data_IF_869560837481
#
_entry.id   IF_869560837481
#
_cell.length_a   1.000
_cell.length_b   1.000
_cell.length_c   1.000
_cell.angle_alpha   90.00
_cell.angle_beta   90.00
_cell.angle_gamma   90.00
#
_symmetry.space_group_name_H-M   'P 1'
#
loop_
_entity.id
_entity.type
_entity.pdbx_description
1 polymer ?
#
# COMPACT_ATOMS: atom_id res chain seq x y z
N UNK A 1 22.03 -5.79 -24.17
CA UNK A 1 21.35 -5.30 -22.94
C UNK A 1 20.00 -5.96 -21.89
N UNK A 2 20.79 -6.81 -20.91
CA UNK A 2 19.69 -7.81 -19.97
C UNK A 2 18.94 -7.28 -18.98
N UNK A 3 17.47 -6.94 -19.55
CA UNK A 3 16.98 -6.66 -18.57
C UNK A 3 16.77 -7.26 -17.03
N UNK A 4 17.43 -6.77 -16.01
CA UNK A 4 17.19 -7.64 -14.51
C UNK A 4 15.61 -7.14 -14.13
N UNK A 5 14.84 -8.22 -14.42
CA UNK A 5 13.39 -7.58 -13.43
C UNK A 5 13.25 -7.77 -12.37
N UNK A 6 13.40 -7.45 -11.51
CA UNK A 6 14.82 -7.39 -10.13
C UNK A 6 12.96 -7.71 -8.90
N UNK A 7 11.64 -7.11 -8.97
CA UNK A 7 10.42 -7.24 -8.12
C UNK A 7 10.43 -8.64 -8.48
N UNK A 8 9.59 -9.21 -9.72
CA UNK A 8 9.48 -10.40 -10.44
C UNK A 8 10.50 -11.97 -9.98
N UNK A 9 11.64 -11.52 -9.83
CA UNK A 9 12.70 -12.26 -9.22
C UNK A 9 12.94 -12.26 -7.54
N UNK A 10 12.49 -10.89 -7.50
CA UNK A 10 12.64 -11.51 -5.73
C UNK A 10 11.24 -11.77 -5.27
N UNK A 11 10.22 -11.42 -5.76
CA UNK A 11 8.68 -12.48 -5.15
C UNK A 11 8.94 -13.49 -5.75
N UNK A 12 9.11 -14.29 -6.37
CA UNK A 12 8.31 -15.24 -7.47
C UNK A 12 7.30 -14.74 -7.78
N UNK A 13 7.14 -13.84 -8.55
CA UNK A 13 5.76 -13.39 -8.90
C UNK A 13 5.63 -12.86 -10.20
N UNK A 14 4.57 -12.56 -11.10
CA UNK A 14 4.58 -11.71 -12.26
C UNK A 14 4.47 -10.26 -12.19
N UNK A 15 4.93 -9.27 -12.73
CA UNK A 15 4.13 -7.79 -12.50
C UNK A 15 2.84 -7.69 -12.34
N UNK A 16 2.08 -7.91 -13.71
CA UNK A 16 0.79 -7.81 -13.31
C UNK A 16 0.27 -8.41 -11.84
N UNK A 17 0.26 -9.54 -11.36
CA UNK A 17 0.53 -10.36 -9.99
C UNK A 17 0.77 -9.02 -9.31
N UNK A 18 1.41 -8.80 -9.08
CA UNK A 18 2.36 -8.15 -8.03
C UNK A 18 1.33 -6.56 -7.87
N UNK A 19 1.66 -6.49 -9.30
CA UNK A 19 0.43 -4.82 -9.34
C UNK A 19 -0.89 -4.87 -8.71
N UNK A 20 -1.41 -6.13 -9.02
CA UNK A 20 -2.89 -6.10 -8.52
C UNK A 20 -3.31 -6.15 -7.28
N UNK A 21 -2.03 -7.17 -6.46
CA UNK A 21 -2.05 -7.19 -4.69
C UNK A 21 -1.93 -6.06 -4.15
N UNK A 22 -0.71 -5.21 -4.98
CA UNK A 22 -0.43 -3.90 -4.30
C UNK A 22 -1.81 -3.00 -4.45
N UNK A 23 -1.72 -2.96 -5.79
CA UNK A 23 -3.33 -1.55 -6.22
C UNK A 23 -4.49 -1.72 -5.00
N UNK A 24 -4.62 -2.71 -4.42
CA UNK A 24 -5.68 -3.04 -3.60
C UNK A 24 -5.60 -2.79 -2.57
N UNK A 25 -4.16 -2.04 -1.86
CA UNK A 25 -4.50 -1.35 -0.36
C UNK A 25 -5.07 0.05 -0.97
N UNK A 26 -6.05 0.38 -1.39
CA UNK A 26 -7.11 1.60 -1.22
C UNK A 26 -6.56 2.77 -0.27
N UNK A 27 -6.68 3.68 -0.37
CA UNK A 27 -6.49 5.11 0.45
C UNK A 27 -7.99 5.60 0.55
N UNK A 28 -8.62 4.56 1.92
CA UNK A 28 -10.14 5.43 2.17
C UNK A 28 -9.34 6.98 2.34
N UNK A 29 -10.85 7.70 2.34
CA UNK A 29 -10.62 9.45 2.36
C UNK A 29 -12.06 9.31 3.22
N UNK A 30 -12.76 8.66 4.94
CA UNK A 30 -13.45 8.58 5.70
C UNK A 30 -13.76 10.41 6.18
N UNK A 31 -14.85 10.86 6.00
CA UNK A 31 -15.36 11.91 6.12
C UNK A 31 -16.35 12.03 7.29
N UNK A 32 -16.43 12.65 8.42
CA UNK A 32 -17.00 12.47 9.39
C UNK A 32 -17.81 14.23 10.17
N UNK A 33 -18.23 14.44 11.14
CA UNK A 33 -18.25 15.97 11.77
C UNK A 33 -16.93 15.88 12.29
N UNK A 34 -16.39 15.64 12.28
CA UNK A 34 -14.89 15.77 13.00
C UNK A 34 -13.76 15.93 12.74
N UNK A 35 -14.18 16.38 11.18
CA UNK A 35 -13.02 16.39 10.19
C UNK A 35 -13.10 15.07 9.04
N UNK A 36 -11.89 15.12 7.87
CA UNK A 36 -11.39 14.38 7.48
C UNK A 36 -10.20 13.47 7.56
N UNK A 37 -10.23 11.86 7.62
CA UNK A 37 -8.69 11.02 7.55
C UNK A 37 -8.79 10.62 6.41
N UNK A 38 -7.60 10.67 6.03
CA UNK A 38 -7.07 9.68 5.02
C UNK A 38 -5.69 8.97 5.25
N UNK A 39 -7.23 7.77 4.91
CA UNK A 39 -6.36 6.25 5.52
C UNK A 39 -6.17 5.31 4.67
N UNK A 40 -5.02 4.29 4.34
CA UNK A 40 -5.01 2.71 3.80
C UNK A 40 -6.08 1.94 4.55
N UNK A 41 -6.40 0.73 3.99
CA UNK A 41 -6.83 0.44 4.46
C UNK A 41 -5.82 -1.27 4.92
N UNK A 42 -6.66 -2.08 5.65
CA UNK A 42 -5.78 -3.44 6.45
C UNK A 42 -4.47 -4.06 5.12
N UNK A 43 -3.93 -4.02 5.67
CA UNK A 43 -2.71 -4.55 4.44
C UNK A 43 -3.37 -6.47 4.96
N UNK A 44 -3.65 -7.02 3.67
CA UNK A 44 -3.31 -8.44 3.90
C UNK A 44 -1.97 -8.86 4.18
N UNK A 45 -1.84 -10.28 4.55
CA UNK A 45 -1.08 -10.94 4.37
C UNK A 45 -0.07 -10.84 3.40
N UNK A 46 -0.37 -11.06 2.16
CA UNK A 46 0.22 -11.13 0.84
C UNK A 46 1.10 -9.72 0.27
N UNK A 47 0.18 -8.82 0.85
CA UNK A 47 0.91 -7.23 0.75
C UNK A 47 2.01 -6.93 1.96
N UNK A 48 1.86 -7.88 2.98
CA UNK A 48 2.92 -7.41 4.01
C UNK A 48 4.38 -8.43 3.59
N UNK A 49 3.71 -9.65 3.02
CA UNK A 49 4.90 -10.48 2.27
C UNK A 49 5.88 -10.11 1.15
N UNK A 50 5.09 -9.17 -0.09
CA UNK A 50 5.46 -8.93 -0.74
C UNK A 50 6.62 -7.46 -0.46
N UNK A 51 6.25 -6.72 0.14
CA UNK A 51 7.04 -5.39 0.79
C UNK A 51 7.86 -6.22 1.71
N UNK A 52 7.72 -7.13 2.58
CA UNK A 52 8.68 -7.55 3.12
C UNK A 52 10.25 -7.89 2.33
N UNK A 53 10.03 -9.03 1.25
CA UNK A 53 11.06 -9.55 0.85
C UNK A 53 11.28 -8.72 -0.71
N UNK A 54 10.77 -7.13 -1.20
CA UNK A 54 11.11 -5.76 -1.31
C UNK A 54 11.92 -5.25 -0.83
N UNK A 55 12.07 -5.65 1.15
CA UNK A 55 12.67 -4.53 1.88
C UNK A 55 12.23 -3.01 2.21
N UNK A 56 10.58 -2.95 1.43
CA UNK A 56 10.27 -1.77 1.51
C UNK A 56 9.57 -1.69 2.53
N UNK A 57 9.04 -0.88 3.68
CA UNK A 57 8.37 -0.41 4.78
C UNK A 57 7.17 -0.26 4.09
N UNK A 58 6.04 -0.87 5.16
CA UNK A 58 4.96 -0.99 4.70
C UNK A 58 4.28 0.89 4.87
N UNK A 59 3.72 1.24 4.17
CA UNK A 59 3.01 2.98 3.63
C UNK A 59 2.58 3.17 5.61
N UNK A 60 2.41 4.35 6.23
CA UNK A 60 1.80 4.53 6.67
C UNK A 60 0.51 4.50 6.81
N UNK A 61 -0.51 3.78 8.09
CA UNK A 61 -1.80 3.64 8.24
C UNK A 61 -2.42 4.91 7.70
N UNK A 62 -2.35 6.04 8.64
CA UNK A 62 -2.56 7.78 8.31
C UNK A 62 -1.76 8.16 7.77
N UNK A 63 -2.46 8.71 6.90
CA UNK A 63 -1.49 9.93 6.02
C UNK A 63 -1.84 11.08 6.35
N UNK A 64 -3.03 11.61 6.73
CA UNK A 64 -3.08 13.12 7.16
C UNK A 64 -4.56 12.86 7.86
N UNK A 65 -5.23 13.97 8.90
CA UNK A 65 -6.00 14.08 10.05
C UNK A 65 -6.42 15.49 9.80
N UNK A 66 -7.23 15.58 8.98
CA UNK A 66 -7.91 17.59 8.90
C UNK A 66 -9.24 17.43 9.98
N UNK A 67 -8.32 18.46 11.23
CA UNK A 67 -10.01 18.33 11.90
C UNK A 67 -10.36 19.57 11.67
N UNK A 68 -12.03 19.51 11.69
CA UNK A 68 -13.37 20.85 11.82
C UNK A 68 -12.73 21.51 13.04
N UNK A 69 -12.47 22.70 13.47
CA UNK A 69 -12.34 23.44 14.30
C UNK A 69 -13.70 23.97 14.51
N UNK A 70 -14.80 24.20 15.61
CA UNK A 70 -15.97 24.55 15.76
C UNK A 70 -15.92 25.65 15.70
#
# INVERSE_FOLDING_TARGET
MHRVRVTEMTCQATWPGLHRELDRVALGTPAGPAGTVHQRSGLLKTQRDILAQLKIDPPPRIFQLTTETP
#
